data_IF_721410356782
#
_entry.id   IF_721410356782
#
_cell.length_a   1.000
_cell.length_b   1.000
_cell.length_c   1.000
_cell.angle_alpha   90.00
_cell.angle_beta   90.00
_cell.angle_gamma   90.00
#
_symmetry.space_group_name_H-M   'P 1'
#
loop_
_entity.id
_entity.type
_entity.pdbx_description
1 polymer ?
#
# COMPACT_ATOMS: atom_id res chain seq x y z
N UNK A 1 -19.37 19.69 0.40
CA UNK A 1 -20.08 19.24 1.71
C UNK A 1 -19.53 20.03 2.45
N UNK A 2 -20.34 20.39 3.58
CA UNK A 2 -19.93 20.69 4.70
C UNK A 2 -18.87 19.75 5.50
N UNK A 3 -17.89 19.85 6.33
CA UNK A 3 -17.34 18.81 6.94
C UNK A 3 -18.86 18.69 8.27
N UNK A 4 -18.21 17.01 8.65
CA UNK A 4 -19.10 16.18 8.97
C UNK A 4 -18.76 15.91 10.58
N UNK A 5 -19.34 15.33 11.61
CA UNK A 5 -18.63 14.72 12.66
C UNK A 5 -19.12 13.13 12.70
N UNK A 6 -18.70 12.37 13.54
CA UNK A 6 -19.11 10.79 13.76
C UNK A 6 -19.19 10.45 14.77
N UNK A 7 -19.91 10.63 15.74
CA UNK A 7 -19.71 10.07 17.20
C UNK A 7 -19.35 8.63 17.43
N UNK A 8 -18.07 8.80 18.15
CA UNK A 8 -17.47 7.13 18.72
C UNK A 8 -18.70 6.02 18.78
N UNK A 9 -20.16 6.36 19.70
CA UNK A 9 -20.54 5.54 20.00
C UNK A 9 -21.92 5.38 18.76
N UNK A 10 -21.89 5.97 17.98
CA UNK A 10 -22.38 5.77 16.62
C UNK A 10 -21.62 4.74 15.07
N UNK A 11 -20.21 4.55 15.56
CA UNK A 11 -19.53 3.97 14.63
C UNK A 11 -19.61 2.93 14.17
N UNK A 12 -19.91 2.07 15.74
CA UNK A 12 -20.41 0.88 15.16
C UNK A 12 -22.16 0.80 14.77
N UNK A 13 -22.82 1.44 14.70
CA UNK A 13 -23.91 1.73 13.75
C UNK A 13 -23.51 2.23 12.06
N UNK A 14 -22.64 2.66 11.98
CA UNK A 14 -21.65 2.93 10.65
C UNK A 14 -21.41 1.61 9.91
N UNK A 15 -20.80 1.04 10.83
CA UNK A 15 -20.04 -0.02 10.26
C UNK A 15 -21.20 -1.38 10.03
N UNK A 16 -22.40 -1.06 10.74
CA UNK A 16 -23.65 -2.11 10.54
C UNK A 16 -24.12 -2.10 9.65
N UNK A 17 -24.58 -1.08 9.41
CA UNK A 17 -25.01 -0.28 8.01
C UNK A 17 -23.71 -0.95 6.89
N UNK A 18 -22.59 -0.54 6.66
CA UNK A 18 -21.59 -1.24 5.74
C UNK A 18 -21.89 -2.59 5.61
N UNK A 19 -21.85 -3.57 7.12
CA UNK A 19 -22.25 -4.84 6.54
C UNK A 19 -23.05 -5.32 6.07
N UNK A 20 -24.05 -4.75 5.70
CA UNK A 20 -25.25 -4.64 5.41
C UNK A 20 -25.31 -4.52 3.49
N UNK A 21 -24.44 -4.15 2.98
CA UNK A 21 -24.10 -3.65 1.18
C UNK A 21 -22.55 -3.97 1.07
N UNK A 22 -22.03 -4.35 1.74
CA UNK A 22 -20.66 -4.24 1.77
C UNK A 22 -19.63 -5.12 2.44
N UNK A 23 -18.74 -6.44 1.89
CA UNK A 23 -17.50 -6.57 2.90
C UNK A 23 -17.09 -5.47 3.48
N UNK A 24 -17.16 -6.04 4.66
CA UNK A 24 -16.16 -4.90 5.52
C UNK A 24 -14.84 -5.32 6.07
N UNK A 25 -13.56 -4.31 5.61
CA UNK A 25 -12.89 -5.07 6.34
C UNK A 25 -11.85 -4.07 6.79
N UNK A 26 -11.17 -4.33 7.90
CA UNK A 26 -10.72 -2.95 8.51
C UNK A 26 -9.18 -4.09 9.23
N UNK A 27 -8.55 -3.07 10.73
CA UNK A 27 -7.33 -3.59 10.90
C UNK A 27 -8.02 -4.47 12.52
N UNK A 28 -7.70 -5.17 12.68
CA UNK A 28 -7.91 -6.58 13.52
C UNK A 28 -6.54 -7.06 13.89
N UNK A 29 -6.66 -6.79 15.33
CA UNK A 29 -5.83 -7.20 16.22
C UNK A 29 -5.03 -8.82 16.01
N UNK A 30 -4.15 -8.92 16.28
CA UNK A 30 -3.48 -10.72 15.85
C UNK A 30 -2.97 -10.88 17.17
N UNK A 31 -3.20 -11.92 17.61
CA UNK A 31 -2.49 -12.60 19.21
C UNK A 31 -0.92 -13.05 18.81
N UNK A 32 0.28 -12.92 19.71
CA UNK A 32 0.90 -13.39 19.49
C UNK A 32 1.77 -14.35 18.94
N UNK A 33 0.58 -15.75 19.19
CA UNK A 33 0.83 -16.81 18.74
C UNK A 33 0.64 -16.76 17.45
N UNK A 34 -0.06 -16.00 16.20
CA UNK A 34 -0.26 -15.86 14.94
C UNK A 34 0.72 -15.30 14.32
N UNK A 35 1.22 -13.98 15.21
CA UNK A 35 2.49 -13.18 14.69
C UNK A 35 3.92 -12.85 15.58
N UNK A 36 4.88 -13.29 15.63
CA UNK A 36 5.91 -13.34 16.96
C UNK A 36 6.11 -11.27 17.03
N UNK A 37 5.59 -11.30 18.52
CA UNK A 37 5.49 -10.16 18.69
C UNK A 37 4.17 -9.59 19.04
N UNK A 38 3.30 -9.96 18.27
CA UNK A 38 1.76 -9.87 17.91
C UNK A 38 1.57 -8.82 16.74
N UNK A 39 0.66 -8.53 16.41
CA UNK A 39 0.13 -7.03 15.42
C UNK A 39 -0.63 -6.79 14.76
N UNK A 40 -0.93 -6.59 13.28
CA UNK A 40 -2.59 -6.01 13.08
C UNK A 40 -2.87 -6.59 11.98
N UNK A 41 -3.09 -6.59 11.13
CA UNK A 41 -4.00 -7.54 9.49
C UNK A 41 -5.06 -6.55 9.18
N UNK A 42 -5.27 -6.32 8.27
CA UNK A 42 -6.88 -6.24 7.30
C UNK A 42 -7.26 -7.46 7.36
N UNK A 43 -8.39 -7.31 7.41
CA UNK A 43 -9.18 -8.75 7.47
C UNK A 43 -10.88 -8.57 7.80
N UNK A 44 -11.24 -9.08 7.02
CA UNK A 44 -13.34 -9.30 7.30
C UNK A 44 -13.39 -9.19 7.88
N UNK A 45 -14.15 -8.33 8.68
CA UNK A 45 -15.11 -8.39 9.63
C UNK A 45 -16.32 -8.81 9.77
N UNK A 46 -17.13 -9.88 11.08
CA UNK A 46 -18.27 -10.00 11.09
C UNK A 46 -19.01 -9.76 12.27
N UNK A 47 -18.23 -8.34 12.84
CA UNK A 47 -18.98 -7.86 13.89
C UNK A 47 -17.72 -6.52 13.73
N UNK A 48 -18.49 -5.44 14.10
CA UNK A 48 -17.64 -4.16 14.50
C UNK A 48 -16.81 -3.87 16.01
N UNK A 49 -17.04 -5.15 16.87
CA UNK A 49 -15.68 -4.95 17.84
C UNK A 49 -14.66 -5.44 17.35
N UNK A 50 -14.21 -6.30 16.45
CA UNK A 50 -13.50 -6.52 16.05
C UNK A 50 -12.20 -5.51 15.22
N UNK A 51 -12.65 -4.27 14.86
CA UNK A 51 -12.08 -3.51 14.41
C UNK A 51 -11.05 -2.61 15.66
N UNK A 52 -9.63 -2.64 15.16
CA UNK A 52 -9.03 -1.82 16.13
C UNK A 52 -8.58 -0.52 15.34
N UNK A 53 -9.34 0.58 16.09
CA UNK A 53 -9.03 1.92 15.26
C UNK A 53 -7.82 2.82 15.86
N UNK A 54 -7.46 1.97 16.68
CA UNK A 54 -5.93 2.47 17.55
C UNK A 54 -4.61 1.71 16.98
N UNK A 55 -4.73 1.03 15.71
CA UNK A 55 -3.59 0.14 15.23
C UNK A 55 -2.63 0.96 14.71
N UNK A 56 -1.60 0.05 15.42
CA UNK A 56 -0.22 2.03 14.71
C UNK A 56 0.38 1.30 13.17
N UNK A 57 0.23 -0.23 12.74
CA UNK A 57 0.20 -0.74 11.33
C UNK A 57 -0.02 -2.13 11.45
N UNK A 58 -0.19 -2.16 10.08
CA UNK A 58 -0.66 -3.90 9.64
C UNK A 58 0.82 -4.28 9.40
N UNK A 59 0.79 -5.80 9.09
CA UNK A 59 2.03 -6.61 8.71
C UNK A 59 1.64 -5.95 6.98
N UNK A 60 0.90 -6.84 5.69
CA UNK A 60 0.27 -6.54 5.19
C UNK A 60 -0.68 -4.86 4.34
N UNK A 61 -0.40 -4.31 4.01
CA UNK A 61 -1.34 -3.54 3.15
C UNK A 61 -2.08 -3.85 2.93
N UNK A 62 -3.30 -2.82 2.79
CA UNK A 62 -5.05 -3.17 2.26
C UNK A 62 -4.77 -3.18 1.28
N UNK A 63 -4.05 -3.03 -0.19
CA UNK A 63 -4.10 -3.30 -1.64
C UNK A 63 -3.76 -5.13 -2.07
N UNK A 64 -4.45 -5.61 -0.81
CA UNK A 64 -4.53 -7.39 -0.90
C UNK A 64 -5.82 -7.33 -1.58
N UNK A 65 -6.62 -6.59 -1.05
CA UNK A 65 -8.09 -6.44 -1.02
C UNK A 65 -8.52 -6.07 -2.99
N UNK A 66 -7.61 -4.98 -3.90
CA UNK A 66 -7.41 -4.79 -4.96
C UNK A 66 -6.66 -5.68 -5.89
N UNK A 67 -5.29 -6.10 -5.15
CA UNK A 67 -4.38 -6.68 -5.87
C UNK A 67 -4.13 -7.91 -4.91
N UNK A 68 -4.78 -9.02 -5.31
CA UNK A 68 -4.64 -10.48 -3.95
C UNK A 68 -3.18 -10.68 -4.34
N UNK A 69 -2.49 -11.71 -3.33
CA UNK A 69 -1.33 -12.13 -3.28
C UNK A 69 -1.43 -13.60 -4.56
N UNK A 70 -2.53 -13.80 -4.84
CA UNK A 70 -3.11 -14.78 -5.62
C UNK A 70 -4.58 -14.81 -6.02
N UNK A 71 -4.58 -14.73 -8.07
CA UNK A 71 -5.23 -15.20 -8.31
C UNK A 71 -5.96 -15.52 -9.40
N UNK A 72 -6.80 -15.86 -10.45
CA UNK A 72 -7.31 -16.41 -11.36
C UNK A 72 -7.02 -15.44 -12.44
N UNK A 73 -6.65 -15.27 -13.65
CA UNK A 73 -6.25 -14.55 -14.77
C UNK A 73 -7.41 -14.84 -15.71
N UNK A 74 -7.43 -16.24 -16.15
CA UNK A 74 -8.16 -16.75 -17.19
C UNK A 74 -8.56 -17.98 -16.73
N UNK A 75 -9.89 -18.80 -17.21
CA UNK A 75 -9.96 -20.00 -16.89
C UNK A 75 -10.20 -20.33 -18.42
N UNK A 76 -9.51 -21.44 -19.13
CA UNK A 76 -9.72 -22.27 -20.32
C UNK A 76 -10.14 -23.45 -20.18
N UNK A 77 -10.91 -24.40 -21.45
CA UNK A 77 -11.27 -25.73 -21.64
C UNK A 77 -11.44 -25.89 -22.94
N UNK A 78 -11.94 -27.48 -22.75
CA UNK A 78 -11.96 -27.90 -24.10
C UNK A 78 -13.49 -28.85 -23.89
N UNK A 79 -14.08 -28.66 -24.78
CA UNK A 79 -15.68 -30.00 -24.47
C UNK A 79 -16.12 -29.75 -25.94
N UNK A 80 -17.01 -31.01 -26.30
CA UNK A 80 -17.49 -31.52 -27.41
C UNK A 80 -18.55 -30.21 -28.33
N UNK A 81 -18.46 -28.52 -27.79
CA UNK A 81 -18.79 -27.67 -28.65
C UNK A 81 -17.32 -26.57 -28.74
N UNK A 82 -16.70 -27.30 -28.44
CA UNK A 82 -15.09 -26.55 -28.63
C UNK A 82 -14.36 -26.06 -28.03
N UNK A 83 -13.41 -25.14 -28.23
CA UNK A 83 -12.38 -24.50 -27.09
C UNK A 83 -13.13 -23.21 -26.26
N UNK A 84 -13.31 -23.06 -25.17
CA UNK A 84 -13.33 -21.96 -24.73
C UNK A 84 -12.79 -21.39 -23.62
N UNK A 85 -12.82 -19.66 -23.68
CA UNK A 85 -11.80 -19.18 -22.18
C UNK A 85 -12.95 -18.21 -21.82
N UNK A 86 -12.43 -17.95 -20.55
CA UNK A 86 -13.09 -17.20 -19.61
C UNK A 86 -12.58 -16.33 -18.72
N UNK A 87 -12.58 -15.11 -18.65
CA UNK A 87 -12.18 -14.55 -17.88
C UNK A 87 -12.29 -13.78 -16.14
N UNK A 88 -12.50 -14.90 -15.64
CA UNK A 88 -13.71 -14.64 -14.67
C UNK A 88 -12.93 -13.46 -13.46
N UNK A 89 -13.28 -12.33 -13.93
CA UNK A 89 -13.66 -10.98 -12.62
C UNK A 89 -14.13 -10.80 -11.19
N UNK A 90 -13.52 -11.32 -10.47
CA UNK A 90 -14.02 -11.72 -9.09
C UNK A 90 -13.73 -10.43 -8.48
N UNK A 91 -14.96 -9.37 -8.16
CA UNK A 91 -15.28 -8.04 -7.81
C UNK A 91 -16.17 -7.95 -6.93
N UNK A 92 -16.42 -8.07 -5.22
CA UNK A 92 -17.34 -7.83 -4.25
C UNK A 92 -17.15 -6.36 -3.84
N UNK A 93 -18.42 -5.45 -3.48
CA UNK A 93 -18.35 -4.69 -2.77
C UNK A 93 -17.55 -4.29 -1.31
N UNK A 94 -16.78 -3.63 -1.14
CA UNK A 94 -15.71 -3.82 0.06
C UNK A 94 -15.43 -2.73 0.66
N UNK A 95 -15.87 -2.33 1.61
CA UNK A 95 -15.56 -1.24 2.59
C UNK A 95 -14.45 -1.18 3.00
N UNK A 96 -13.10 -0.56 2.81
CA UNK A 96 -12.13 -0.54 3.81
C UNK A 96 -12.02 0.44 4.63
N UNK A 97 -12.23 0.23 5.79
CA UNK A 97 -12.29 0.85 7.08
C UNK A 97 -10.79 1.01 7.97
N UNK A 98 -10.44 2.25 8.07
CA UNK A 98 -9.26 2.45 8.63
C UNK A 98 -7.95 2.84 7.92
N UNK A 99 -7.77 3.13 6.78
CA UNK A 99 -6.86 2.99 5.66
C UNK A 99 -5.84 4.03 6.20
N UNK A 100 -4.92 4.29 7.07
CA UNK A 100 -4.07 5.14 7.06
C UNK A 100 -3.44 5.93 5.69
N UNK A 101 -3.27 7.25 5.69
CA UNK A 101 -2.89 8.17 4.37
C UNK A 101 -1.73 7.75 3.42
N UNK A 102 -0.85 7.22 4.25
CA UNK A 102 0.43 6.07 3.23
C UNK A 102 -0.39 5.14 2.33
N UNK A 103 -0.98 4.11 3.07
CA UNK A 103 -1.72 3.24 2.50
C UNK A 103 -2.93 3.74 1.14
N UNK A 104 -3.70 4.92 1.44
CA UNK A 104 -4.64 5.55 0.78
C UNK A 104 -3.74 6.01 -0.08
N UNK A 105 -2.62 6.67 -0.27
CA UNK A 105 -1.20 7.19 -1.30
C UNK A 105 -0.96 6.08 -2.35
N UNK A 106 -0.38 5.00 -1.63
CA UNK A 106 -0.03 3.73 -1.92
C UNK A 106 -1.36 3.34 -3.11
N UNK A 107 -2.20 3.40 -2.53
CA UNK A 107 -3.33 2.66 -3.91
C UNK A 107 -3.55 3.40 -4.87
N UNK A 108 -3.69 5.13 -4.43
CA UNK A 108 -3.63 6.02 -5.83
C UNK A 108 -2.49 6.03 -6.84
N UNK A 109 -1.35 5.70 -6.31
CA UNK A 109 -0.49 5.59 -7.03
C UNK A 109 -0.78 4.18 -7.80
N UNK A 110 -1.10 2.94 -6.98
CA UNK A 110 -1.48 1.57 -8.02
C UNK A 110 -2.70 2.13 -8.89
N UNK A 111 -3.57 3.11 -8.82
CA UNK A 111 -4.46 3.23 -9.42
C UNK A 111 -4.16 3.31 -10.89
N UNK A 112 -3.03 4.35 -11.15
CA UNK A 112 -2.20 5.39 -11.97
C UNK A 112 -1.18 3.61 -13.01
N UNK A 113 -0.45 3.14 -11.93
CA UNK A 113 -0.13 1.62 -12.39
C UNK A 113 -1.25 0.91 -13.24
N UNK A 114 -2.09 0.45 -12.83
CA UNK A 114 -2.55 -0.59 -13.34
C UNK A 114 -4.04 -0.07 -14.51
N UNK A 115 -4.01 1.37 -14.46
CA UNK A 115 -4.84 1.96 -15.65
C UNK A 115 -3.87 2.35 -16.91
N UNK A 116 -2.46 2.80 -16.74
CA UNK A 116 -1.52 2.71 -17.70
C UNK A 116 -1.63 1.95 -18.40
N UNK A 117 -1.63 2.87 -20.26
CA UNK A 117 -1.47 1.63 -21.41
C UNK A 117 -2.08 0.28 -21.57
N UNK A 118 -2.36 -0.40 -20.77
CA UNK A 118 -3.19 -1.50 -21.36
C UNK A 118 -3.96 -1.97 -19.79
N UNK A 119 -5.36 -1.38 -19.10
CA UNK A 119 -5.85 -1.50 -18.36
C UNK A 119 -6.07 -2.80 -17.45
N UNK A 120 -5.66 -3.09 -16.17
CA UNK A 120 -6.27 -4.09 -15.14
C UNK A 120 -7.58 -4.46 -14.99
N UNK A 121 -8.54 -5.30 -15.86
CA UNK A 121 -9.73 -5.45 -15.16
C UNK A 121 -10.12 -5.99 -13.95
N UNK A 122 -9.19 -7.01 -13.74
CA UNK A 122 -9.31 -7.18 -12.16
C UNK A 122 -8.47 -6.64 -11.41
N UNK A 123 -7.91 -5.70 -11.37
CA UNK A 123 -7.48 -4.85 -10.56
C UNK A 123 -8.57 -3.23 -10.19
N UNK A 124 -8.95 -2.81 -11.36
CA UNK A 124 -9.94 -2.09 -11.41
C UNK A 124 -11.33 -2.14 -11.41
N UNK A 125 -11.59 -3.57 -11.42
CA UNK A 125 -12.64 -3.75 -10.99
C UNK A 125 -13.12 -3.73 -9.74
N UNK A 126 -12.20 -4.50 -8.75
CA UNK A 126 -11.77 -4.44 -7.40
C UNK A 126 -12.27 -3.03 -6.51
N UNK A 127 -11.23 -2.05 -7.60
CA UNK A 127 -10.65 -0.93 -7.11
C UNK A 127 -12.09 0.19 -6.74
N UNK A 128 -12.93 -0.01 -8.70
CA UNK A 128 -14.18 0.38 -8.20
C UNK A 128 -15.56 0.89 -7.24
N UNK A 129 -15.36 -0.92 -6.78
CA UNK A 129 -16.26 -1.34 -5.88
C UNK A 129 -15.95 -1.22 -4.48
N UNK A 130 -14.67 -0.51 -4.44
CA UNK A 130 -14.02 -0.41 -3.17
C UNK A 130 -14.72 0.99 -2.45
N UNK A 131 -14.93 1.05 -1.05
CA UNK A 131 -15.19 2.06 -0.32
C UNK A 131 -14.15 2.10 0.44
N UNK A 132 -13.09 3.50 0.47
CA UNK A 132 -11.96 3.76 0.81
C UNK A 132 -12.46 4.77 2.22
N UNK A 133 -12.62 4.08 3.28
CA UNK A 133 -12.64 5.00 4.80
C UNK A 133 -11.24 5.21 5.75
N UNK A 134 -10.39 6.24 5.78
CA UNK A 134 -9.11 6.17 5.67
C UNK A 134 -9.62 6.97 7.10
N UNK A 135 -8.14 6.75 7.71
CA UNK A 135 -7.86 7.17 9.43
C UNK A 135 -6.81 8.04 9.39
N UNK A 136 -6.72 9.39 9.59
CA UNK A 136 -5.30 10.41 10.14
C UNK A 136 -4.72 9.88 10.92
N UNK A 137 -3.52 10.44 10.89
CA UNK A 137 -2.38 9.86 11.80
C UNK A 137 -1.66 11.18 12.38
N UNK A 138 -1.78 11.34 13.74
CA UNK A 138 -1.25 12.08 14.44
C UNK A 138 0.32 12.54 15.07
N UNK A 139 0.40 10.94 14.77
CA UNK A 139 2.22 10.38 15.55
C UNK A 139 2.57 9.21 14.18
N UNK A 140 4.05 9.04 13.61
CA UNK A 140 4.35 8.06 13.26
C UNK A 140 4.16 6.81 13.53
N UNK A 141 3.92 5.80 12.90
CA UNK A 141 3.60 4.01 13.36
C UNK A 141 4.74 3.42 14.36
N UNK A 142 5.58 4.13 13.58
CA UNK A 142 6.86 3.62 14.81
C UNK A 142 8.45 4.20 14.44
N UNK A 143 9.51 3.85 14.83
CA UNK A 143 10.53 4.73 14.39
C UNK A 143 11.02 4.29 13.28
N UNK A 144 10.45 3.24 12.81
CA UNK A 144 10.82 3.11 10.66
C UNK A 144 10.08 3.71 10.34
N UNK A 145 8.92 4.71 10.20
CA UNK A 145 8.02 5.27 9.55
C UNK A 145 8.55 6.85 9.33
N UNK A 146 8.77 7.47 8.14
CA UNK A 146 9.18 8.17 7.78
C UNK A 146 8.39 8.66 6.64
N UNK A 147 7.33 8.63 6.15
CA UNK A 147 5.88 9.08 5.39
C UNK A 147 5.44 10.98 5.05
N UNK A 148 6.10 11.91 6.47
CA UNK A 148 6.70 12.87 5.88
C UNK A 148 7.45 13.64 5.41
N UNK A 149 9.03 12.44 5.31
CA UNK A 149 9.67 12.93 3.81
C UNK A 149 9.50 12.55 2.56
N UNK A 150 7.98 11.30 2.75
CA UNK A 150 7.98 11.05 1.37
C UNK A 150 6.61 11.81 0.67
N UNK A 151 6.55 12.65 1.49
CA UNK A 151 5.19 12.89 0.87
C UNK A 151 3.70 12.50 1.54
N UNK A 152 3.61 11.31 1.26
CA UNK A 152 2.34 10.77 1.60
C UNK A 152 1.58 10.78 3.12
N UNK A 153 1.92 11.42 3.90
CA UNK A 153 1.08 11.95 5.26
C UNK A 153 0.12 12.65 4.88
N UNK A 154 0.10 13.42 4.04
CA UNK A 154 -1.05 14.15 3.46
C UNK A 154 -1.81 13.59 2.29
N UNK A 155 -2.82 13.23 2.34
CA UNK A 155 -4.05 12.99 0.80
C UNK A 155 -4.89 13.72 0.91
N UNK A 156 -5.22 14.10 -0.48
CA UNK A 156 -6.04 15.18 -0.90
C UNK A 156 -7.22 14.19 -1.50
N UNK A 157 -6.98 12.94 -1.89
CA UNK A 157 -7.74 12.35 -2.52
C UNK A 157 -7.28 10.30 -2.67
N UNK A 158 -8.35 10.10 -3.14
CA UNK A 158 -8.12 8.25 -2.69
C UNK A 158 -8.84 7.61 -1.71
N UNK A 159 -9.61 8.32 -1.51
CA UNK A 159 -10.73 8.28 0.00
C UNK A 159 -12.33 8.45 -0.31
N UNK A 160 -13.14 7.71 0.36
CA UNK A 160 -13.96 8.04 0.26
C UNK A 160 -14.71 8.98 1.66
N UNK A 161 -14.12 8.76 2.18
CA UNK A 161 -14.27 9.13 4.10
C UNK A 161 -12.69 9.40 4.49
N UNK A 162 -12.43 10.53 5.10
CA UNK A 162 -10.99 10.43 5.88
C UNK A 162 -11.75 11.23 7.30
N UNK A 163 -11.15 9.92 8.27
CA UNK A 163 -11.85 9.93 9.81
C UNK A 163 -10.42 11.25 10.52
N UNK A 164 -10.55 11.92 10.83
CA UNK A 164 -9.93 12.42 12.14
C UNK A 164 -10.15 12.17 13.72
N UNK A 165 -8.87 11.30 14.19
CA UNK A 165 -9.70 11.25 15.64
C UNK A 165 -9.67 12.40 16.70
N UNK A 166 -10.99 13.35 17.01
CA UNK A 166 -11.22 14.23 18.26
C UNK A 166 -11.09 13.86 19.28
N UNK A 167 -11.16 12.49 19.64
CA UNK A 167 -11.36 11.69 21.46
C UNK A 167 -12.76 10.81 21.13
N UNK A 168 -13.65 11.90 21.76
CA UNK A 168 -15.04 11.86 21.64
C UNK A 168 -15.79 10.80 20.43
N UNK A 169 -15.38 11.83 19.25
CA UNK A 169 -16.05 11.71 17.63
C UNK A 169 -14.52 11.99 16.82
N UNK A 170 -15.00 11.53 15.61
CA UNK A 170 -14.11 11.46 13.93
C UNK A 170 -14.61 12.68 13.67
N UNK A 171 -14.02 14.06 13.09
CA UNK A 171 -14.07 14.69 12.20
C UNK A 171 -13.92 14.35 10.64
N UNK A 172 -14.67 13.98 9.94
CA UNK A 172 -14.72 13.74 8.68
C UNK A 172 -14.58 14.63 7.15
N UNK A 173 -13.54 14.23 6.67
CA UNK A 173 -13.58 14.49 5.55
C UNK A 173 -14.11 13.95 4.29
N UNK A 174 -15.10 14.69 3.79
CA UNK A 174 -15.84 13.69 2.58
C UNK A 174 -15.05 13.94 1.50
N UNK A 175 -14.29 13.07 0.82
CA UNK A 175 -13.36 12.94 -0.53
C UNK A 175 -13.89 12.62 -1.56
N UNK A 176 -15.05 11.82 -1.68
CA UNK A 176 -15.71 11.77 -3.39
C UNK A 176 -17.48 11.57 -2.93
N UNK A 177 -17.66 11.23 -4.16
CA UNK A 177 -19.49 11.05 -4.32
C UNK A 177 -19.92 10.18 -3.52
N UNK A 178 -19.25 9.07 -3.67
CA UNK A 178 -19.77 7.54 -2.86
C UNK A 178 -19.37 8.19 -1.09
N UNK A 179 -18.63 8.53 -0.94
CA UNK A 179 -18.84 9.29 0.31
C UNK A 179 -19.62 10.21 1.18
N UNK A 180 -20.07 11.57 0.10
CA UNK A 180 -20.97 11.97 0.27
C UNK A 180 -22.52 11.20 0.05
N UNK A 181 -22.85 9.72 -0.51
CA UNK A 181 -24.00 9.40 -0.58
C UNK A 181 -23.96 8.36 0.98
N UNK A 182 -22.93 7.99 1.32
CA UNK A 182 -22.61 7.71 2.66
C UNK A 182 -23.31 7.81 3.77
N UNK A 183 -22.72 9.78 3.84
CA UNK A 183 -23.23 10.51 4.87
C UNK A 183 -24.60 10.97 4.91
N UNK A 184 -25.19 10.97 3.57
CA UNK A 184 -26.41 11.48 3.41
C UNK A 184 -27.76 10.02 4.43
N UNK A 185 -26.72 8.70 3.61
CA UNK A 185 -27.59 7.52 3.54
C UNK A 185 -27.96 6.94 4.87
N UNK A 186 -26.20 6.96 5.32
CA UNK A 186 -26.67 6.32 6.84
C UNK A 186 -27.02 6.46 8.29
N UNK A 187 -27.77 8.13 7.87
CA UNK A 187 -27.73 8.75 9.06
C UNK A 187 -27.02 8.74 10.20
N UNK A 188 -25.43 8.32 10.41
CA UNK A 188 -25.04 8.44 11.10
C UNK A 188 -24.26 9.98 11.41
N UNK A 189 -23.98 10.37 10.84
CA UNK A 189 -23.11 12.12 10.88
C UNK A 189 -24.05 12.79 10.96
N UNK A 190 -23.47 13.74 11.93
CA UNK A 190 -24.21 15.54 12.03
C UNK A 190 -22.77 16.42 11.43
N UNK A 191 -23.18 17.30 11.06
CA UNK A 191 -22.37 18.45 10.47
C UNK A 191 -21.63 19.04 11.91
N UNK A 192 -20.22 19.26 10.91
CA UNK A 192 -19.54 19.73 12.38
C UNK A 192 -19.92 21.30 12.68
N UNK A 193 -19.93 21.47 14.11
CA UNK A 193 -20.19 22.53 14.60
C UNK A 193 -18.48 23.51 14.93
N UNK A 194 -18.49 24.38 15.72
CA UNK A 194 -17.18 25.68 15.69
C UNK A 194 -16.19 25.05 16.00
N UNK A 195 -16.66 23.97 17.72
CA UNK A 195 -15.68 23.61 18.36
C UNK A 195 -15.07 22.20 17.57
N UNK A 196 -15.81 21.74 17.26
CA UNK A 196 -15.34 19.97 15.76
C UNK A 196 -14.35 21.21 15.17
N UNK A 197 -14.34 22.00 14.33
CA UNK A 197 -13.37 22.69 13.80
C UNK A 197 -11.96 22.78 14.35
N UNK A 198 -12.15 23.71 15.55
CA UNK A 198 -11.02 24.27 16.32
C UNK A 198 -10.31 22.69 17.04
N UNK A 199 -11.01 21.76 17.29
CA UNK A 199 -10.80 20.65 17.55
C UNK A 199 -10.16 19.93 16.43
N UNK A 200 -10.58 19.88 15.39
CA UNK A 200 -9.98 19.64 13.99
C UNK A 200 -8.51 20.08 13.61
N UNK A 201 -8.55 21.28 14.04
CA UNK A 201 -7.21 22.61 13.74
C UNK A 201 -6.22 22.06 14.99
N UNK A 202 -6.46 21.84 15.94
CA UNK A 202 -5.64 21.55 17.06
C UNK A 202 -4.92 19.29 17.03
N UNK A 203 -5.82 19.17 15.55
CA UNK A 203 -4.85 17.76 15.43
C UNK A 203 -4.28 17.50 14.34
N UNK A 204 -4.60 18.40 13.60
CA UNK A 204 -4.21 19.15 11.96
C UNK A 204 -2.11 19.45 12.86
N UNK A 205 -2.66 20.72 14.01
CA UNK A 205 -1.15 21.53 14.30
C UNK A 205 -0.51 19.58 14.50
N UNK A 206 -0.90 19.18 15.74
CA UNK A 206 -0.52 18.31 16.54
C UNK A 206 0.26 16.93 15.39
N UNK A 207 -0.68 16.74 14.00
CA UNK A 207 -0.03 15.83 13.25
C UNK A 207 1.50 16.70 12.87
N UNK A 208 1.37 17.71 12.38
CA UNK A 208 2.31 18.45 12.16
C UNK A 208 3.65 18.61 13.07
N UNK A 209 3.50 19.09 14.18
CA UNK A 209 4.29 18.83 15.48
C UNK A 209 4.88 17.10 15.51
N UNK A 210 4.14 16.53 15.14
CA UNK A 210 4.35 14.89 15.70
C UNK A 210 5.19 14.02 14.36
N UNK A 211 5.57 14.59 13.32
CA UNK A 211 6.03 14.03 12.63
C UNK A 211 7.54 14.92 12.05
N UNK A 212 8.59 14.46 12.51
CA UNK A 212 9.99 15.00 12.04
C UNK A 212 10.71 14.22 10.72
N UNK A 213 10.88 15.42 9.80
CA UNK A 213 11.91 14.73 9.02
C UNK A 213 12.93 14.15 9.38
N UNK A 214 13.34 12.89 8.30
CA UNK A 214 14.66 11.62 9.16
C UNK A 214 15.55 11.97 7.57
N UNK A 215 15.24 12.22 6.61
CA UNK A 215 16.12 12.96 5.50
C UNK A 215 16.43 14.11 5.50
N UNK A 216 17.48 14.37 5.28
CA UNK A 216 18.34 15.75 5.29
C UNK A 216 18.26 16.71 3.71
N UNK A 217 17.53 16.36 3.07
CA UNK A 217 17.57 16.84 1.90
C UNK A 217 16.17 16.48 1.74
N UNK A 218 15.69 17.73 0.71
CA UNK A 218 14.03 17.56 -0.05
C UNK A 218 14.29 16.29 -1.05
N UNK A 219 13.06 15.59 -0.79
CA UNK A 219 13.02 14.30 -1.85
C UNK A 219 12.56 14.59 -3.07
N UNK A 220 12.69 16.07 -3.58
CA UNK A 220 12.37 16.01 -5.03
C UNK A 220 13.76 15.66 -5.76
N UNK A 221 15.00 15.87 -5.10
CA UNK A 221 16.27 15.97 -5.52
C UNK A 221 16.77 14.32 -5.49
N UNK A 222 16.20 13.27 -5.21
CA UNK A 222 16.04 11.99 -5.25
C UNK A 222 16.28 11.34 -6.24
N UNK A 223 15.76 11.52 -7.18
CA UNK A 223 15.99 11.17 -8.67
C UNK A 223 17.77 11.38 -9.47
N UNK A 224 18.07 12.53 -8.83
CA UNK A 224 19.08 12.91 -9.31
C UNK A 224 20.49 12.59 -8.37
N UNK A 225 19.87 12.46 -7.23
CA UNK A 225 20.64 12.06 -5.98
C UNK A 225 20.91 10.61 -6.45
N UNK A 226 20.58 9.48 -7.03
CA UNK A 226 20.15 8.42 -6.85
C UNK A 226 21.06 8.01 -9.00
N UNK A 227 20.70 8.83 -9.32
CA UNK A 227 21.57 8.92 -10.72
C UNK A 227 22.76 8.88 -10.45
N UNK A 228 23.64 10.24 -9.60
CA UNK A 228 25.06 10.37 -9.37
C UNK A 228 25.38 9.14 -8.84
N UNK A 229 24.36 8.34 -7.90
CA UNK A 229 24.71 7.43 -6.92
C UNK A 229 24.71 5.88 -7.80
N UNK A 230 24.69 5.85 -9.48
CA UNK A 230 24.32 4.83 -9.35
C UNK A 230 25.42 3.41 -9.60
N UNK A 231 26.55 3.89 -9.58
CA UNK A 231 28.12 2.73 -9.56
C UNK A 231 28.54 2.79 -8.36
N UNK A 232 27.49 3.27 -7.27
CA UNK A 232 28.36 3.59 -6.17
C UNK A 232 28.34 2.20 -5.13
N UNK A 233 29.79 1.94 -4.44
CA UNK A 233 29.76 0.79 -3.83
C UNK A 233 28.84 0.94 -2.41
N UNK A 234 28.25 2.10 -2.19
CA UNK A 234 27.17 1.55 -1.41
C UNK A 234 25.75 0.64 -1.33
N UNK A 235 25.79 0.21 -2.73
CA UNK A 235 25.24 -0.96 -3.05
C UNK A 235 25.56 -1.87 -2.74
N UNK A 236 27.16 -2.71 -2.58
CA UNK A 236 27.40 -3.78 -2.48
C UNK A 236 27.85 -3.78 -0.78
N UNK A 237 27.87 -2.37 -0.44
CA UNK A 237 27.84 -2.52 0.93
C UNK A 237 26.39 -3.00 2.19
N UNK A 238 25.46 -2.40 1.14
CA UNK A 238 24.02 -2.39 1.85
C UNK A 238 23.18 -3.74 1.32
N UNK A 239 23.86 -4.01 0.58
CA UNK A 239 23.07 -5.42 0.24
C UNK A 239 23.88 -6.71 0.80
N UNK A 240 25.05 -6.60 1.37
CA UNK A 240 26.23 -7.90 2.10
C UNK A 240 24.64 -8.42 2.84
N UNK A 241 24.44 -8.47 3.67
CA UNK A 241 23.16 -9.14 4.56
C UNK A 241 21.79 -9.48 3.66
N UNK A 242 21.53 -8.96 2.47
CA UNK A 242 20.46 -9.08 1.66
C UNK A 242 20.31 -10.90 1.58
N UNK A 243 19.41 -11.59 2.20
CA UNK A 243 18.94 -12.93 2.03
C UNK A 243 18.10 -13.17 0.49
N UNK A 244 17.63 -11.94 -0.53
CA UNK A 244 16.95 -12.30 -1.56
C UNK A 244 15.67 -12.97 -1.16
N UNK A 245 15.03 -12.73 -0.12
CA UNK A 245 13.82 -13.14 0.28
C UNK A 245 12.56 -12.68 -0.25
N UNK A 246 12.64 -11.34 -0.87
CA UNK A 246 11.23 -10.67 -1.54
C UNK A 246 10.67 -10.24 -0.26
N UNK A 247 10.80 -10.58 0.95
CA UNK A 247 9.90 -10.00 1.81
C UNK A 247 9.25 -7.95 2.12
N UNK A 248 10.38 -7.50 1.70
CA UNK A 248 10.26 -6.47 1.55
C UNK A 248 9.47 -5.74 0.53
N UNK A 249 9.26 -6.20 -0.75
CA UNK A 249 8.31 -6.12 -1.36
C UNK A 249 7.16 -6.88 -1.11
N UNK A 250 6.79 -7.99 -0.51
CA UNK A 250 5.45 -8.21 -0.26
C UNK A 250 4.53 -7.46 0.58
N UNK A 251 5.84 -7.04 1.91
CA UNK A 251 5.11 -5.79 3.22
C UNK A 251 5.15 -4.56 2.55
N UNK A 252 4.85 -4.32 1.06
CA UNK A 252 5.04 -2.86 0.29
C UNK A 252 3.82 -2.73 -0.12
N UNK A 253 3.38 -1.32 -0.03
CA UNK A 253 1.99 -1.11 -0.45
C UNK A 253 2.05 -0.91 -1.72
N UNK A 254 3.43 -0.18 -2.44
CA UNK A 254 3.31 0.16 -3.47
C UNK A 254 3.99 -0.87 -4.64
N UNK A 255 4.10 -1.80 -4.21
CA UNK A 255 4.89 -2.82 -4.84
C UNK A 255 3.97 -3.80 -5.22
N UNK A 256 4.17 -4.25 -6.89
CA UNK A 256 2.98 -5.03 -7.69
C UNK A 256 3.94 -5.61 -8.74
N UNK A 257 4.98 -6.33 -8.10
CA UNK A 257 5.32 -7.64 -9.08
C UNK A 257 4.84 -8.44 -9.48
N UNK A 258 4.59 -8.97 -9.88
CA UNK A 258 3.96 -10.61 -10.22
C UNK A 258 4.55 -11.88 -11.45
N UNK A 259 4.47 -12.66 -10.76
CA UNK A 259 4.31 -13.56 -12.08
C UNK A 259 3.23 -14.24 -12.46
N UNK A 260 2.86 -14.73 -13.84
CA UNK A 260 2.17 -15.58 -14.35
C UNK A 260 2.30 -16.79 -15.10
N UNK A 261 1.71 -17.77 -14.44
CA UNK A 261 1.45 -19.26 -14.46
C UNK A 261 0.58 -19.62 -15.21
N UNK A 262 0.64 -20.67 -16.09
CA UNK A 262 -0.66 -21.54 -16.51
C UNK A 262 -0.42 -22.82 -15.61
N UNK A 263 -1.45 -23.27 -15.07
CA UNK A 263 -2.09 -24.57 -14.61
C UNK A 263 -2.84 -25.47 -15.87
N UNK A 264 -2.47 -26.57 -16.13
CA UNK A 264 -3.47 -27.38 -16.91
C UNK A 264 -3.60 -28.26 -16.00
N UNK A 265 -4.95 -29.07 -16.28
CA UNK A 265 -5.27 -30.05 -15.31
C UNK A 265 -4.86 -31.31 -16.21
N UNK A 266 -4.81 -32.94 -15.23
CA UNK A 266 -3.96 -33.47 -15.54
C UNK A 266 -4.91 -34.46 -16.65
N UNK A 267 -5.87 -34.01 -17.26
CA UNK A 267 -6.84 -34.58 -18.27
C UNK A 267 -6.69 -33.87 -19.78
N UNK A 268 -5.45 -32.80 -19.60
CA UNK A 268 -5.40 -32.01 -20.65
C UNK A 268 -6.73 -30.86 -21.09
N UNK A 269 -7.54 -31.34 -20.46
CA UNK A 269 -8.67 -30.45 -21.69
C UNK A 269 -9.19 -28.71 -20.53
N UNK A 270 -8.87 -29.16 -19.08
CA UNK A 270 -9.01 -27.58 -18.80
C UNK A 270 -7.86 -26.81 -18.32
N UNK A 271 -7.80 -26.04 -17.77
CA UNK A 271 -6.72 -25.03 -17.30
C UNK A 271 -6.69 -23.68 -16.40
N UNK A 272 -5.75 -23.22 -16.23
CA UNK A 272 -6.51 -21.41 -15.40
C UNK A 272 -4.66 -20.77 -15.80
N UNK A 273 -4.77 -19.35 -16.23
CA UNK A 273 -3.87 -18.86 -15.96
C UNK A 273 -3.83 -18.06 -15.01
N UNK A 274 -2.95 -18.11 -14.34
CA UNK A 274 -2.90 -17.38 -12.40
C UNK A 274 -1.71 -16.36 -12.42
N UNK A 275 -1.55 -15.34 -11.56
CA UNK A 275 -1.24 -14.59 -10.98
C UNK A 275 -0.95 -14.54 -9.76
N UNK A 276 0.04 -14.51 -9.47
CA UNK A 276 0.99 -14.16 -7.78
C UNK A 276 1.47 -13.17 -7.57
N UNK A 277 2.00 -12.72 -6.22
CA UNK A 277 2.67 -11.66 -6.18
C UNK A 277 4.04 -12.01 -6.17
N UNK A 278 5.22 -11.29 -6.56
CA UNK A 278 6.73 -11.75 -7.03
C UNK A 278 7.32 -10.85 -6.37
N UNK A 279 8.79 -10.81 -6.68
CA UNK A 279 9.65 -9.59 -6.07
C UNK A 279 10.52 -9.45 -6.60
N UNK A 280 11.19 -8.31 -7.26
CA UNK A 280 12.51 -7.70 -8.06
C UNK A 280 13.10 -7.86 -6.82
N UNK A 281 13.82 -8.66 -5.76
CA UNK A 281 14.32 -9.20 -5.12
C UNK A 281 15.12 -10.68 -5.22
N UNK A 282 14.38 -11.49 -5.70
CA UNK A 282 13.94 -12.39 -5.81
C UNK A 282 15.41 -13.04 -7.00
N UNK A 283 16.61 -13.84 -7.33
CA UNK A 283 17.20 -13.89 -8.61
C UNK A 283 16.34 -14.24 -9.76
N UNK A 284 15.28 -15.47 -9.75
CA UNK A 284 14.61 -15.99 -10.54
C UNK A 284 13.98 -14.38 -11.52
N UNK A 285 13.63 -13.10 -10.95
CA UNK A 285 12.64 -12.82 -10.78
C UNK A 285 13.27 -11.71 -12.27
N UNK A 286 14.13 -11.91 -12.81
CA UNK A 286 15.02 -11.28 -14.10
C UNK A 286 15.58 -11.76 -14.84
N UNK A 287 15.27 -13.35 -14.39
CA UNK A 287 15.94 -14.29 -15.70
C UNK A 287 14.96 -14.27 -16.71
N UNK A 288 15.52 -14.60 -18.05
CA UNK A 288 14.70 -14.71 -18.99
C UNK A 288 15.15 -16.21 -19.43
N UNK A 289 14.05 -16.21 -20.94
CA UNK A 289 13.75 -17.49 -21.17
C UNK A 289 15.70 -17.81 -22.21
N UNK A 290 16.10 -17.42 -22.03
CA UNK A 290 17.60 -17.64 -22.43
C UNK A 290 18.37 -17.73 -21.45
N UNK A 291 18.42 -18.18 -20.20
CA UNK A 291 19.29 -18.64 -18.79
C UNK A 291 19.76 -16.74 -18.30
N UNK A 292 20.00 -15.68 -19.27
CA UNK A 292 20.24 -14.97 -18.75
C UNK A 292 19.53 -14.02 -17.58
N UNK A 293 20.24 -13.27 -16.64
CA UNK A 293 19.68 -12.75 -15.66
C UNK A 293 20.14 -11.34 -15.78
N UNK A 294 19.47 -10.20 -16.00
CA UNK A 294 19.93 -8.66 -15.82
C UNK A 294 20.50 -8.27 -14.37
N UNK A 295 19.68 -9.03 -13.55
CA UNK A 295 20.57 -8.37 -11.93
C UNK A 295 20.31 -9.52 -11.22
N UNK A 296 21.83 -10.43 -11.57
CA UNK A 296 22.42 -11.46 -11.20
C UNK A 296 22.44 -11.35 -9.68
N UNK A 297 23.18 -10.18 -9.43
CA UNK A 297 24.04 -9.59 -7.74
C UNK A 297 22.84 -9.49 -7.02
N UNK A 298 22.46 -9.34 -5.94
CA UNK A 298 22.03 -8.82 -5.12
C UNK A 298 22.09 -7.53 -4.65
N UNK A 299 23.21 -6.79 -4.78
CA UNK A 299 23.63 -5.36 -4.96
C UNK A 299 22.52 -4.66 -6.65
N UNK A 300 22.67 -5.75 -7.40
CA UNK A 300 21.74 -5.20 -8.84
C UNK A 300 20.47 -5.01 -8.36
N UNK A 301 20.17 -5.85 -7.58
CA UNK A 301 18.35 -5.91 -7.35
C UNK A 301 18.12 -4.89 -6.09
N UNK A 302 19.12 -4.73 -5.35
CA UNK A 302 18.34 -3.59 -4.08
C UNK A 302 18.34 -2.46 -4.70
N UNK A 303 19.74 -2.13 -5.76
CA UNK A 303 19.87 -0.68 -6.46
C UNK A 303 18.44 -0.71 -7.15
N UNK A 304 18.29 -1.82 -8.09
CA UNK A 304 17.28 -1.65 -8.39
C UNK A 304 15.32 -1.24 -8.00
N UNK A 305 15.19 -1.83 -6.63
CA UNK A 305 14.21 -1.76 -5.60
C UNK A 305 14.36 -0.20 -5.62
N UNK A 306 15.37 0.45 -4.68
CA UNK A 306 15.60 1.69 -4.51
C UNK A 306 15.33 2.43 -5.57
N UNK A 307 15.73 2.42 -6.77
CA UNK A 307 15.64 3.67 -7.71
C UNK A 307 14.38 3.42 -8.50
N UNK A 308 13.61 1.99 -8.44
CA UNK A 308 12.41 1.88 -8.32
C UNK A 308 11.28 2.90 -7.51
N UNK A 309 11.67 3.14 -6.42
CA UNK A 309 11.14 3.82 -5.60
C UNK A 309 10.98 5.22 -5.36
N UNK A 310 12.60 5.62 -5.68
CA UNK A 310 12.85 7.00 -5.56
C UNK A 310 13.22 8.11 -6.87
N UNK A 311 12.99 7.12 -7.82
CA UNK A 311 13.01 7.84 -9.25
C UNK A 311 12.47 7.42 -10.37
N UNK A 312 12.04 5.87 -10.75
CA UNK A 312 11.21 5.50 -11.54
C UNK A 312 10.15 5.40 -11.66
N UNK A 313 9.52 5.64 -10.47
CA UNK A 313 7.77 5.74 -10.00
C UNK A 313 7.32 7.31 -10.39
N UNK A 314 8.27 7.99 -10.13
CA UNK A 314 8.24 9.65 -10.05
C UNK A 314 8.53 10.19 -11.26
N UNK A 315 8.99 9.25 -12.39
CA UNK A 315 9.57 9.92 -13.86
C UNK A 315 8.11 9.19 -14.48
N UNK A 316 7.61 8.24 -13.80
CA UNK A 316 6.58 7.65 -14.80
C UNK A 316 5.32 8.23 -14.22
N UNK A 317 4.86 8.56 -12.95
CA UNK A 317 3.55 8.86 -12.23
C UNK A 317 3.41 10.33 -12.00
N UNK A 318 4.69 10.92 -11.99
CA UNK A 318 4.64 11.79 -11.25
C UNK A 318 4.93 11.68 -9.12
N UNK A 319 4.96 10.51 -9.27
CA UNK A 319 4.65 10.11 -7.47
C UNK A 319 5.77 9.43 -6.92
N UNK A 320 6.53 9.58 -5.84
CA UNK A 320 7.47 8.65 -5.23
C UNK A 320 6.70 7.57 -5.16
N UNK A 321 7.63 6.02 -5.42
CA UNK A 321 7.33 5.00 -5.21
C UNK A 321 7.52 4.17 -3.70
N UNK A 322 8.02 5.07 -2.86
CA UNK A 322 8.33 5.00 -2.09
C UNK A 322 7.06 5.86 -0.67
N UNK A 323 5.95 5.35 0.27
CA UNK A 323 5.67 6.35 1.02
C UNK A 323 5.96 5.95 2.75
N UNK A 324 6.94 6.03 3.00
CA UNK A 324 7.89 6.13 4.35
C UNK A 324 7.17 5.18 4.83
N UNK A 325 6.12 4.50 5.07
CA UNK A 325 5.83 3.79 5.82
C UNK A 325 6.51 2.79 6.99
N UNK A 326 8.02 2.44 6.80
CA UNK A 326 9.13 1.61 7.50
C UNK A 326 8.14 0.14 7.39
N UNK A 327 7.44 -0.50 6.41
CA UNK A 327 6.86 -1.71 6.95
C UNK A 327 8.28 -2.84 6.07
N UNK A 328 8.64 -2.14 5.01
CA UNK A 328 10.13 -3.02 4.34
C UNK A 328 11.53 -3.41 5.94
N UNK A 329 11.14 -1.99 6.25
CA UNK A 329 12.30 -1.57 7.14
C UNK A 329 12.41 -2.98 8.61
N UNK A 330 10.70 -2.77 9.31
CA UNK A 330 10.69 -3.47 10.07
C UNK A 330 10.68 -5.42 10.07
N UNK A 331 10.45 -5.59 8.55
CA UNK A 331 10.04 -6.79 7.90
C UNK A 331 11.46 -7.30 7.48
N UNK A 332 12.43 -6.90 7.40
CA UNK A 332 13.71 -7.33 6.81
C UNK A 332 14.38 -8.34 7.86
N UNK A 333 14.76 -9.34 7.50
CA UNK A 333 15.53 -9.84 8.84
C UNK A 333 16.45 -9.99 8.54
N UNK A 334 17.74 -9.49 7.38
CA UNK A 334 18.28 -8.79 7.37
C UNK A 334 18.61 -7.41 7.99
N UNK A 335 17.28 -6.91 8.46
CA UNK A 335 17.84 -5.10 9.00
C UNK A 335 18.56 -4.47 8.02
N UNK A 336 17.89 -4.84 6.42
CA UNK A 336 18.27 -3.41 5.73
C UNK A 336 17.16 -2.10 5.39
N UNK A 337 17.39 -1.27 6.03
CA UNK A 337 17.16 -0.28 6.02
C UNK A 337 17.00 0.59 5.17
N UNK A 338 15.63 1.32 4.05
CA UNK A 338 15.37 2.11 2.96
C UNK A 338 15.89 3.70 2.87
N UNK A 339 15.32 3.90 4.17
CA UNK A 339 15.90 4.78 5.01
C UNK A 339 16.94 4.93 5.18
N UNK A 340 17.87 4.12 5.63
CA UNK A 340 19.52 4.39 5.96
C UNK A 340 20.13 4.33 4.51
N UNK A 341 19.59 3.74 3.49
CA UNK A 341 19.79 4.17 2.15
C UNK A 341 19.83 5.32 1.77
N UNK A 342 18.55 6.28 1.93
CA UNK A 342 18.18 7.76 1.42
C UNK A 342 19.30 8.55 1.95
N UNK A 343 19.31 8.09 3.52
CA UNK A 343 20.43 8.71 4.07
C UNK A 343 21.86 8.96 3.79
N UNK A 344 22.11 7.93 3.53
CA UNK A 344 23.54 7.87 3.13
C UNK A 344 23.70 8.32 1.44
N UNK A 345 23.41 8.50 0.51
CA UNK A 345 23.36 8.77 -0.28
C UNK A 345 23.85 10.28 -0.62
N UNK A 346 22.95 10.60 0.23
CA UNK A 346 23.37 12.48 0.44
C UNK A 346 24.72 12.63 1.00
N UNK A 347 25.45 11.51 1.52
CA UNK A 347 26.31 12.11 2.37
C UNK A 347 27.90 11.54 1.59
N UNK A 348 27.18 10.64 0.75
CA UNK A 348 28.58 9.85 0.01
C UNK A 348 28.85 10.51 -1.81
N UNK A 349 29.79 11.06 -1.61
CA UNK A 349 30.27 12.09 -2.71
C UNK A 349 30.18 11.22 -3.88
N UNK A 350 29.76 11.26 -5.15
CA UNK A 350 29.90 10.81 -6.11
C UNK A 350 31.80 10.24 -6.69
N UNK A 351 32.11 9.19 -5.86
CA UNK A 351 33.16 8.82 -6.24
C UNK A 351 33.28 8.63 -7.59
N UNK A 352 34.50 9.77 -7.79
CA UNK A 352 35.07 9.64 -9.39
C UNK A 352 35.39 8.35 -10.28
N UNK A 353 34.77 7.21 -10.91
CA UNK A 353 34.86 6.30 -11.39
C UNK A 353 36.37 6.99 -12.36
N UNK A 354 37.38 6.22 -12.01
CA UNK A 354 38.49 5.96 -13.01
C UNK A 354 38.12 5.31 -13.83
N UNK A 355 37.89 5.34 -15.10
CA UNK A 355 37.80 5.16 -16.36
C UNK A 355 38.87 3.57 -16.66
#
# INVERSE_FOLDING_TARGET
MLPQVLGKQRFDELIRFLMGRHRVVGPVAKPVEAVAGGGHSFETIADPSQLDMGYPLTILPPKKYFFPPYETLLSFGRDASGSHVEAPVQACPTAIVGMHPCDVYATWLLDDVFSRDVSDPHYLSRRDRALIIGLDCVKPCDEHAFCQDMGSLYVDTGYDLMLSDLGDRYYVDVGSERGRELVQTSGCFEPAAQDDHEKHAEHVRRKREGFANKISYDTKYLPQILDESYDSLLWDAASRGCFSCGACNLVCPTCYCFDVTDEVAMDLQTGRRRRSWDSCMLKSFAEVAGGENFREHRSARLRHRVFRKGKYMLEMFGKLGCVGCGRCDRHCPAKISILQIYQQLAVTPATATGR
#
